data_IF_969677215649
#
_entry.id   IF_969677215649
#
_cell.length_a   1.000
_cell.length_b   1.000
_cell.length_c   1.000
_cell.angle_alpha   90.00
_cell.angle_beta   90.00
_cell.angle_gamma   90.00
#
_symmetry.space_group_name_H-M   'P 1'
#
loop_
_entity.id
_entity.type
_entity.pdbx_description
1 polymer ?
#
# COMPACT_ATOMS: atom_id res chain seq x y z
N UNK A 1 -6.12 -13.92 13.97
CA UNK A 1 -6.10 -12.81 12.64
C UNK A 1 -4.67 -12.46 12.54
N UNK A 2 -3.85 -12.11 11.50
CA UNK A 2 -2.96 -11.87 10.94
C UNK A 2 -2.98 -10.38 10.64
N UNK A 3 -1.78 -9.69 11.17
CA UNK A 3 -1.57 -7.81 10.98
C UNK A 3 -0.87 -8.71 9.36
N UNK A 4 -0.82 -7.36 8.57
CA UNK A 4 -0.10 -7.43 7.46
C UNK A 4 0.58 -6.33 7.05
N UNK A 5 0.59 -6.04 5.70
CA UNK A 5 1.49 -4.37 5.41
C UNK A 5 -0.28 -3.95 4.83
N UNK A 6 -0.04 -2.83 4.83
CA UNK A 6 -1.22 -2.01 4.03
C UNK A 6 -0.35 -0.67 3.34
N UNK A 7 -1.12 -0.41 2.01
CA UNK A 7 -0.14 0.97 1.29
C UNK A 7 -1.07 1.43 1.05
N UNK A 8 -0.94 3.06 1.73
CA UNK A 8 -2.26 4.12 0.70
C UNK A 8 -1.51 4.19 -0.21
N UNK A 9 -2.99 4.34 -1.08
CA UNK A 9 -2.47 4.41 -2.35
C UNK A 9 -3.34 5.83 -2.58
N UNK A 10 -2.57 6.75 -3.66
CA UNK A 10 -3.04 8.00 -3.75
C UNK A 10 -3.03 8.79 -5.44
N UNK A 11 -3.62 8.74 -6.69
CA UNK A 11 -3.30 8.44 -7.87
C UNK A 11 -3.02 7.58 -8.66
N UNK A 12 -2.54 6.60 -7.61
CA UNK A 12 -2.08 5.41 -8.35
C UNK A 12 -0.28 5.04 -7.82
N UNK A 13 -0.05 5.54 -7.15
CA UNK A 13 0.81 5.76 -6.02
C UNK A 13 1.07 5.72 -4.56
N UNK A 14 2.12 4.93 -4.51
CA UNK A 14 2.14 4.73 -2.96
C UNK A 14 1.91 6.11 -2.00
N UNK A 15 1.76 6.21 -1.06
CA UNK A 15 2.16 7.41 -0.36
C UNK A 15 2.64 7.21 1.12
N UNK A 16 2.12 6.16 1.68
CA UNK A 16 2.10 5.85 2.73
C UNK A 16 2.05 4.09 3.12
N UNK A 17 2.89 3.09 4.13
CA UNK A 17 2.69 2.20 4.35
C UNK A 17 2.94 1.83 5.92
N UNK A 18 1.84 0.77 6.10
CA UNK A 18 1.08 0.37 7.61
C UNK A 18 1.31 -0.97 8.24
N UNK A 19 2.07 -1.23 9.20
CA UNK A 19 1.35 -2.56 9.51
C UNK A 19 0.06 -2.85 10.29
N UNK A 20 -1.21 -3.44 9.82
CA UNK A 20 -2.46 -2.77 10.39
C UNK A 20 -3.38 -4.30 10.02
N UNK A 21 -4.51 -4.30 10.28
CA UNK A 21 -5.32 -5.14 9.53
C UNK A 21 -6.65 -4.44 9.00
N UNK A 22 -7.07 -5.06 8.09
CA UNK A 22 -8.32 -4.58 7.48
C UNK A 22 -9.43 -3.96 8.43
N UNK A 23 -9.48 -5.11 9.23
CA UNK A 23 -10.45 -4.39 10.23
C UNK A 23 -10.37 -2.96 11.24
N UNK A 24 -8.96 -3.01 11.60
CA UNK A 24 -8.12 -1.58 12.33
C UNK A 24 -8.53 -0.62 11.16
N UNK A 25 -8.63 -1.21 9.84
CA UNK A 25 -8.91 0.37 9.31
C UNK A 25 -9.68 0.56 9.38
N UNK A 26 -11.17 -0.06 9.29
CA UNK A 26 -12.63 -0.62 8.73
C UNK A 26 -12.83 0.68 10.27
N UNK A 27 -12.49 0.66 11.26
CA UNK A 27 -12.50 1.00 12.47
C UNK A 27 -12.21 1.94 12.94
N UNK A 28 -11.35 2.18 12.07
CA UNK A 28 -10.29 4.02 12.45
C UNK A 28 -10.47 4.63 11.28
N UNK A 29 -11.63 5.31 10.52
CA UNK A 29 -11.31 5.80 9.15
C UNK A 29 -10.26 6.98 9.15
N UNK A 30 -10.46 7.92 10.51
CA UNK A 30 -10.08 8.95 10.80
C UNK A 30 -8.36 8.27 10.43
N UNK A 31 -7.64 7.65 11.35
CA UNK A 31 -6.51 6.65 11.22
C UNK A 31 -6.01 7.00 9.74
N UNK A 32 -6.50 6.03 9.17
CA UNK A 32 -6.20 5.81 7.52
C UNK A 32 -7.37 6.24 6.30
N UNK A 33 -6.89 7.14 6.14
CA UNK A 33 -7.48 8.09 5.17
C UNK A 33 -7.20 7.94 4.21
N UNK A 34 -8.08 7.84 2.94
CA UNK A 34 -8.10 7.36 1.72
C UNK A 34 -8.33 6.12 1.40
N UNK A 35 -7.37 5.79 -0.37
CA UNK A 35 -7.68 4.37 -0.55
C UNK A 35 -6.31 3.24 0.20
N UNK A 36 -6.53 2.57 1.25
CA UNK A 36 -5.61 1.30 1.47
C UNK A 36 -5.65 0.39 0.52
N UNK A 37 -4.63 -0.49 0.72
CA UNK A 37 -4.46 -2.08 -0.22
C UNK A 37 -3.93 -2.87 0.61
N UNK A 38 -4.09 -4.41 0.73
CA UNK A 38 -3.58 -5.14 1.62
C UNK A 38 -2.22 -5.31 0.64
N UNK A 39 -0.86 -5.50 1.28
CA UNK A 39 -0.36 -5.67 0.42
C UNK A 39 0.51 -7.76 0.79
N UNK A 40 0.20 -7.82 -0.92
CA UNK A 40 0.44 -9.41 -0.53
C UNK A 40 1.59 -10.09 -0.18
N UNK A 41 1.60 -11.15 0.05
CA UNK A 41 3.17 -11.75 0.27
C UNK A 41 3.82 -11.69 -0.61
N UNK A 42 5.23 -10.95 -0.61
CA UNK A 42 6.15 -10.83 -2.13
C UNK A 42 7.64 -11.13 -1.71
N UNK A 43 8.21 -10.76 -2.39
CA UNK A 43 9.59 -11.14 -2.67
C UNK A 43 10.25 -9.75 -1.85
N UNK A 44 9.62 -8.57 -2.81
CA UNK A 44 10.12 -7.34 -2.65
C UNK A 44 8.59 -6.36 -1.97
N UNK A 45 8.65 -6.10 -1.06
CA UNK A 45 7.42 -5.45 -0.64
C UNK A 45 7.51 -3.63 -1.10
N UNK A 46 6.53 -3.25 -1.23
CA UNK A 46 6.65 -1.60 -1.91
C UNK A 46 6.88 -0.33 -0.92
N UNK A 47 7.24 0.04 -1.63
CA UNK A 47 7.82 1.29 -0.39
C UNK A 47 7.10 2.65 -0.80
N UNK A 48 7.22 3.70 -0.33
CA UNK A 48 6.56 4.78 -0.81
C UNK A 48 7.38 5.64 -1.94
N UNK A 49 6.43 6.05 -3.33
CA UNK A 49 6.81 5.75 -4.66
C UNK A 49 6.63 4.65 -5.35
N UNK A 50 5.96 3.68 -5.07
CA UNK A 50 5.53 2.75 -5.84
C UNK A 50 4.52 2.87 -6.40
N UNK A 51 3.99 2.42 -7.95
CA UNK A 51 2.77 2.51 -8.48
C UNK A 51 1.88 1.20 -8.08
N UNK A 52 1.00 1.58 -7.73
CA UNK A 52 -0.10 0.61 -7.98
C UNK A 52 -1.71 0.67 -8.82
N UNK A 53 -1.82 -0.56 -9.85
CA UNK A 53 -2.82 -0.70 -10.39
C UNK A 53 -3.50 -1.99 -10.01
N UNK A 54 -4.76 -1.92 -10.40
CA UNK A 54 -5.87 -2.87 -9.99
C UNK A 54 -6.02 -4.61 -10.63
N UNK A 55 -5.01 -4.14 -11.96
CA UNK A 55 -4.72 -5.61 -13.00
C UNK A 55 -3.17 -6.02 -12.27
N UNK A 56 -2.28 -4.67 -12.26
CA UNK A 56 -0.90 -5.09 -12.39
C UNK A 56 -0.41 -4.98 -10.88
N UNK A 57 -0.87 -4.53 -9.49
CA UNK A 57 -0.91 -4.88 -8.36
C UNK A 57 0.32 -3.63 -8.19
N UNK A 58 1.51 -4.09 -7.54
CA UNK A 58 2.24 -3.30 -7.03
C UNK A 58 3.79 -3.08 -7.75
N UNK A 59 4.12 -2.16 -8.36
CA UNK A 59 5.09 -2.47 -9.13
C UNK A 59 6.28 -0.55 -8.78
N UNK A 60 7.57 -1.15 -8.94
CA UNK A 60 8.63 -0.28 -8.65
C UNK A 60 8.34 0.38 -9.33
N UNK A 61 8.99 1.91 -8.56
CA UNK A 61 9.15 3.13 -9.69
C UNK A 61 10.18 3.19 -10.76
N UNK A 62 9.83 3.43 -11.58
CA UNK A 62 10.81 3.50 -12.80
C UNK A 62 12.32 3.74 -12.33
N UNK A 63 13.47 3.80 -12.65
CA UNK A 63 14.83 4.18 -12.20
C UNK A 63 15.11 5.60 -12.47
N UNK A 64 15.35 6.16 -11.07
CA UNK A 64 15.30 7.88 -11.30
C UNK A 64 16.90 8.11 -11.57
N UNK A 65 17.49 6.81 -11.48
CA UNK A 65 19.06 6.96 -12.13
C UNK A 65 19.35 7.49 -12.91
N UNK A 66 19.17 8.43 -13.82
CA UNK A 66 19.67 8.79 -14.94
C UNK A 66 20.50 9.62 -15.41
#
# INVERSE_FOLDING_TARGET
>A
MSTGYFAQVTDGVVTDIRKTTQEYIDQNPDLYPGFWVEVPDMDQYPAIGWTWTPDGGFQPPPDPLV
#
